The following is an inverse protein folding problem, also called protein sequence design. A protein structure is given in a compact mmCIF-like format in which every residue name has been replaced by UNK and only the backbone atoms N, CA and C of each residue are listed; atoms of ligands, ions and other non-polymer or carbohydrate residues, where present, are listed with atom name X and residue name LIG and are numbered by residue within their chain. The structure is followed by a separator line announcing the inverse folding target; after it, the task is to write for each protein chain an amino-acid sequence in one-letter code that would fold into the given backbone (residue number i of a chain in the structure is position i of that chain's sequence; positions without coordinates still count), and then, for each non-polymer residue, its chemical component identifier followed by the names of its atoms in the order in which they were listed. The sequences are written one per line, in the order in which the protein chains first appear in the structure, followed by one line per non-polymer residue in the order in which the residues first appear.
data_IF_122655222570
#
_entry.id   IF_122655222570
#
_cell.length_a   1.000
_cell.length_b   1.000
_cell.length_c   1.000
_cell.angle_alpha   90.00
_cell.angle_beta   90.00
_cell.angle_gamma   90.00
#
_symmetry.space_group_name_H-M   'P 1'
#
loop_
_entity.id
_entity.type
_entity.pdbx_description
1 polymer ?
#
# COMPACT_ATOMS: atom_id res chain seq x y z
N UNK A 1 0.15 32.34 25.80
CA UNK A 1 1.25 32.03 25.08
C UNK A 1 1.78 30.22 25.55
N UNK A 2 1.09 29.23 25.29
CA UNK A 2 1.27 27.76 25.78
C UNK A 2 2.61 27.15 25.35
N UNK A 3 3.84 26.39 25.92
CA UNK A 3 5.01 25.99 25.76
C UNK A 3 4.41 24.69 25.72
N UNK A 4 4.79 24.09 24.18
CA UNK A 4 4.55 22.56 24.08
C UNK A 4 6.13 22.12 24.83
N UNK A 5 5.62 21.31 25.78
CA UNK A 5 6.77 20.14 26.10
C UNK A 5 7.09 19.56 25.11
N UNK A 6 8.11 19.08 24.93
CA UNK A 6 8.35 17.71 23.47
C UNK A 6 8.69 16.95 24.61
N UNK A 7 7.98 15.73 24.42
CA UNK A 7 7.88 14.23 25.30
C UNK A 7 9.40 13.47 24.21
N UNK A 8 10.03 13.21 24.67
CA UNK A 8 10.79 12.25 24.46
C UNK A 8 10.75 10.63 23.97
N UNK A 9 10.57 10.36 23.34
CA UNK A 9 10.22 8.55 22.54
C UNK A 9 11.75 8.26 23.79
N UNK A 10 11.24 6.69 24.18
CA UNK A 10 12.25 6.09 24.78
C UNK A 10 12.88 5.23 23.25
N UNK A 11 13.96 4.98 23.41
CA UNK A 11 14.70 4.48 22.29
C UNK A 11 14.32 3.05 22.21
N UNK A 12 14.03 2.64 20.80
CA UNK A 12 13.73 1.24 20.61
C UNK A 12 15.19 0.70 20.46
N UNK A 13 15.41 -0.66 20.92
CA UNK A 13 16.52 -1.34 20.79
C UNK A 13 16.79 -1.72 19.12
N UNK A 14 17.71 -1.68 18.87
CA UNK A 14 17.83 -1.70 17.37
C UNK A 14 18.35 -2.81 17.22
N UNK A 15 18.20 -3.89 16.68
CA UNK A 15 18.98 -5.24 16.33
C UNK A 15 19.40 -4.85 15.06
N UNK A 16 20.63 -5.15 15.39
CA UNK A 16 21.57 -4.64 13.78
C UNK A 16 21.47 -6.26 13.32
N UNK A 17 20.81 -6.56 11.78
CA UNK A 17 21.30 -7.70 10.90
C UNK A 17 21.98 -7.05 10.36
N UNK A 18 23.32 -7.82 10.10
CA UNK A 18 23.83 -7.14 9.08
C UNK A 18 23.64 -8.59 7.93
N UNK A 19 24.07 -8.16 6.52
CA UNK A 19 24.14 -8.40 5.51
C UNK A 19 25.35 -8.80 5.05
N UNK A 20 25.27 -9.81 4.20
CA UNK A 20 27.11 -10.00 3.66
C UNK A 20 26.85 -9.28 2.46
N UNK A 21 28.17 -8.65 2.19
CA UNK A 21 27.90 -7.84 0.38
C UNK A 21 28.30 -9.42 -0.38
N UNK A 22 28.04 -9.19 -1.50
CA UNK A 22 28.53 -10.64 -2.74
C UNK A 22 28.97 -9.17 -3.97
N UNK A 23 30.05 -9.28 -3.73
CA UNK A 23 30.75 -8.51 -5.27
C UNK A 23 30.93 -9.60 -6.49
N UNK A 24 30.22 -9.66 -7.15
CA UNK A 24 30.92 -9.90 -8.60
C UNK A 24 31.12 -9.08 -9.66
N UNK A 25 32.10 -8.48 -9.91
CA UNK A 25 32.67 -8.23 -11.37
C UNK A 25 32.80 -9.54 -11.83
N UNK A 26 32.61 -9.26 -13.54
CA UNK A 26 33.22 -9.34 -14.08
C UNK A 26 32.61 -9.10 -15.71
N UNK A 27 34.02 -8.48 -16.22
CA UNK A 27 34.12 -7.97 -17.50
C UNK A 27 34.30 -9.29 -18.64
N UNK A 28 33.42 -9.04 -19.88
CA UNK A 28 34.20 -9.79 -20.73
C UNK A 28 33.90 -8.68 -22.74
N UNK A 29 34.83 -7.82 -22.55
CA UNK A 29 34.18 -7.14 -24.20
C UNK A 29 34.69 -8.18 -25.67
N UNK A 30 33.81 -7.73 -26.84
CA UNK A 30 34.75 -8.33 -27.45
C UNK A 30 34.04 -7.31 -28.77
N UNK A 31 34.81 -6.55 -29.61
CA UNK A 31 34.88 -6.15 -30.55
C UNK A 31 35.07 -6.98 -31.79
N UNK A 32 34.53 -6.63 -32.86
CA UNK A 32 34.31 -7.09 -33.94
C UNK A 32 33.88 -6.29 -35.41
N UNK A 33 34.84 -5.60 -36.17
CA UNK A 33 34.87 -4.93 -37.17
C UNK A 33 33.89 -5.01 -38.21
N UNK A 34 33.39 -4.43 -38.77
CA UNK A 34 33.27 -4.11 -40.20
C UNK A 34 34.06 -4.59 -41.77
N UNK A 35 33.51 -5.16 -42.64
CA UNK A 35 33.82 -4.54 -43.84
C UNK A 35 32.90 -4.89 -45.18
N UNK A 36 32.83 -3.66 -45.44
CA UNK A 36 31.83 -3.03 -47.01
C UNK A 36 31.96 -4.42 -47.78
N UNK A 37 31.01 -4.56 -48.34
CA UNK A 37 31.30 -4.66 -49.92
C UNK A 37 29.84 -4.50 -50.46
N UNK A 38 30.08 -3.57 -51.74
CA UNK A 38 28.94 -3.04 -52.46
C UNK A 38 28.49 -4.28 -53.51
N UNK A 39 27.15 -4.27 -53.93
CA UNK A 39 26.04 -4.61 -55.22
C UNK A 39 25.13 -3.77 -55.39
N UNK A 40 24.97 -2.87 -56.13
CA UNK A 40 23.45 -2.20 -56.13
C UNK A 40 22.91 -3.05 -57.56
N UNK A 41 21.86 -3.63 -57.02
CA UNK A 41 20.45 -4.12 -58.38
C UNK A 41 19.07 -3.24 -57.61
N UNK A 42 18.90 -2.92 -58.82
CA UNK A 42 17.59 -1.58 -58.87
C UNK A 42 16.48 -2.63 -58.88
N UNK A 43 15.70 -2.80 -58.24
CA UNK A 43 14.26 -3.49 -58.28
C UNK A 43 13.29 -2.47 -58.27
N UNK A 44 12.28 -1.91 -59.35
CA UNK A 44 11.00 -1.33 -58.91
C UNK A 44 9.79 -1.56 -57.70
N UNK A 45 9.66 -1.73 -56.74
CA UNK A 45 7.99 -1.54 -56.19
C UNK A 45 7.76 -2.59 -55.17
N UNK A 46 8.49 -2.32 -54.26
CA UNK A 46 7.90 -2.94 -53.23
C UNK A 46 7.24 -2.16 -51.60
N UNK A 47 5.92 -1.44 -51.71
CA UNK A 47 5.08 -0.45 -51.17
C UNK A 47 5.45 -1.18 -49.94
N UNK A 48 6.61 -0.54 -48.89
CA UNK A 48 6.63 -0.95 -47.62
C UNK A 48 5.30 -0.87 -46.68
N UNK A 49 4.66 -1.74 -46.10
CA UNK A 49 3.40 -1.88 -45.21
C UNK A 49 4.26 -0.19 -44.03
N UNK A 50 3.85 0.89 -44.42
CA UNK A 50 3.17 1.95 -43.38
C UNK A 50 3.06 1.31 -41.86
N UNK A 51 3.50 0.32 -41.27
CA UNK A 51 2.71 -0.17 -40.07
C UNK A 51 2.67 1.15 -38.89
N UNK A 52 1.38 1.57 -39.27
CA UNK A 52 0.88 2.78 -38.13
C UNK A 52 0.91 2.41 -36.68
N UNK A 53 1.77 2.95 -36.01
CA UNK A 53 2.26 2.50 -34.71
C UNK A 53 0.56 2.46 -34.00
N UNK A 54 0.12 1.31 -33.42
CA UNK A 54 -1.26 0.79 -32.89
C UNK A 54 -1.53 1.73 -31.56
N UNK A 55 -2.16 2.81 -31.40
CA UNK A 55 -2.75 3.27 -30.56
C UNK A 55 -2.70 2.60 -29.04
N UNK A 56 -2.46 3.45 -28.24
CA UNK A 56 -2.36 2.50 -26.67
C UNK A 56 -3.33 2.53 -26.38
N UNK A 57 -4.01 1.33 -26.00
CA UNK A 57 -5.37 1.43 -25.49
C UNK A 57 -5.16 0.50 -24.04
N UNK A 58 -6.11 1.07 -23.02
CA UNK A 58 -6.37 -0.04 -21.90
C UNK A 58 -5.39 0.25 -20.98
N UNK A 59 -5.41 -0.32 -19.72
CA UNK A 59 -5.25 -0.21 -18.76
C UNK A 59 -3.36 -0.39 -18.68
N UNK A 60 -2.38 0.30 -18.67
CA UNK A 60 -0.61 0.29 -19.45
C UNK A 60 -0.19 0.68 -17.75
N UNK A 61 0.96 -0.10 -17.62
CA UNK A 61 1.55 0.18 -16.25
C UNK A 61 3.18 0.93 -17.21
N UNK A 62 3.09 1.89 -16.29
CA UNK A 62 4.72 2.76 -16.47
C UNK A 62 5.65 2.98 -15.17
N UNK A 63 6.98 2.33 -15.22
CA UNK A 63 7.04 2.19 -13.93
C UNK A 63 6.65 1.55 -12.82
N UNK A 64 6.75 2.29 -11.22
CA UNK A 64 5.53 1.95 -10.56
C UNK A 64 4.02 2.65 -10.56
N UNK A 65 3.72 3.39 -11.77
CA UNK A 65 2.66 3.87 -11.91
C UNK A 65 1.52 3.17 -12.87
N UNK A 66 0.68 2.93 -12.53
CA UNK A 66 -0.97 2.65 -13.58
C UNK A 66 -1.17 4.01 -14.21
N UNK A 67 -2.11 3.59 -15.80
CA UNK A 67 -2.42 4.61 -16.36
C UNK A 67 -3.49 4.22 -17.28
N UNK A 68 -4.64 4.83 -17.84
CA UNK A 68 -5.31 4.06 -18.63
C UNK A 68 -5.68 5.31 -19.91
N UNK A 69 -5.74 4.64 -20.95
CA UNK A 69 -5.57 5.12 -22.21
C UNK A 69 -6.65 4.53 -22.93
N UNK A 70 -7.63 5.63 -24.02
CA UNK A 70 -7.92 4.99 -24.45
C UNK A 70 -8.34 6.14 -26.17
N UNK A 71 -7.94 5.31 -27.02
CA UNK A 71 -7.43 5.74 -28.29
C UNK A 71 -6.00 6.40 -28.73
N UNK A 72 -4.85 6.09 -27.77
CA UNK A 72 -3.66 6.97 -27.60
C UNK A 72 -3.74 8.02 -26.52
N UNK A 73 -5.15 8.28 -26.04
CA UNK A 73 -4.91 9.51 -25.10
C UNK A 73 -5.29 9.02 -23.46
N UNK A 74 -3.87 9.32 -23.09
CA UNK A 74 -4.71 9.31 -21.40
C UNK A 74 -5.72 9.58 -20.97
N UNK A 75 -6.30 9.19 -19.99
CA UNK A 75 -7.69 8.84 -19.32
C UNK A 75 -7.03 9.75 -17.97
N UNK A 76 -8.15 10.76 -18.13
CA UNK A 76 -7.87 11.64 -16.56
C UNK A 76 -9.28 11.69 -15.50
N UNK A 77 -9.42 11.58 -14.40
CA UNK A 77 -10.28 12.07 -13.55
C UNK A 77 -11.39 11.29 -13.79
N UNK A 78 -11.12 9.67 -14.02
CA UNK A 78 -12.16 9.34 -14.28
C UNK A 78 -11.87 7.65 -13.60
N UNK A 79 -12.79 6.95 -13.96
CA UNK A 79 -12.87 5.21 -13.30
C UNK A 79 -12.50 4.66 -14.75
N UNK A 80 -11.51 3.28 -14.01
CA UNK A 80 -11.63 2.28 -15.11
C UNK A 80 -12.91 1.92 -15.82
N UNK A 81 -13.03 1.43 -17.03
CA UNK A 81 -14.15 0.47 -17.28
C UNK A 81 -14.87 -0.81 -16.34
N UNK A 82 -13.80 -1.33 -15.60
CA UNK A 82 -14.70 -2.17 -14.29
C UNK A 82 -14.96 -1.51 -13.11
N UNK A 83 -14.55 -0.08 -13.08
CA UNK A 83 -14.86 0.79 -12.03
C UNK A 83 -14.14 -0.10 -10.49
N UNK A 84 -12.81 -0.61 -10.62
CA UNK A 84 -12.08 -1.27 -10.10
C UNK A 84 -10.49 -0.20 -9.31
N UNK A 85 -10.42 0.68 -10.39
CA UNK A 85 -9.38 1.69 -9.75
C UNK A 85 -9.71 3.18 -10.54
N UNK A 86 -9.09 3.96 -10.04
CA UNK A 86 -9.68 5.52 -10.24
C UNK A 86 -8.01 6.01 -10.93
N UNK A 87 -8.52 6.90 -11.98
CA UNK A 87 -7.21 7.44 -12.20
C UNK A 87 -7.52 9.43 -12.31
N UNK A 88 -6.49 9.71 -11.35
CA UNK A 88 -6.47 11.35 -11.33
C UNK A 88 -6.07 12.25 -12.04
N UNK A 89 -6.23 13.70 -11.70
CA UNK A 89 -6.01 14.57 -12.55
C UNK A 89 -4.44 14.32 -13.41
N UNK A 90 -3.90 13.93 -12.34
CA UNK A 90 -2.29 13.36 -13.47
C UNK A 90 -2.44 11.90 -14.82
N UNK A 91 -3.08 11.61 -14.57
CA UNK A 91 -3.78 10.20 -14.87
C UNK A 91 -3.10 9.23 -14.27
N UNK A 92 -2.83 9.15 -13.32
CA UNK A 92 -2.02 8.14 -12.76
C UNK A 92 -3.06 7.46 -11.63
N UNK A 93 -3.25 5.85 -12.01
CA UNK A 93 -4.37 5.50 -10.26
C UNK A 93 -3.77 5.52 -9.38
N UNK A 94 -5.25 6.05 -8.53
CA UNK A 94 -4.54 6.64 -6.95
C UNK A 94 -4.27 4.83 -6.31
N UNK A 95 -3.11 5.17 -5.69
CA UNK A 95 -2.71 3.35 -5.28
C UNK A 95 -1.78 3.99 -3.80
N UNK A 96 -1.61 2.96 -2.78
CA UNK A 96 -1.17 3.17 -1.49
C UNK A 96 0.21 3.20 -1.47
N UNK A 97 0.74 3.34 -0.81
CA UNK A 97 2.26 3.75 -0.62
C UNK A 97 3.11 1.82 -1.09
N UNK A 98 4.13 1.70 -1.38
CA UNK A 98 4.88 0.44 -1.67
C UNK A 98 5.63 -0.27 -0.33
N UNK A 99 5.91 0.81 0.44
CA UNK A 99 6.56 0.47 1.92
C UNK A 99 7.16 -0.93 1.95
N UNK A 100 7.79 -1.35 2.22
CA UNK A 100 8.31 -2.73 2.72
C UNK A 100 7.81 -2.75 4.12
N UNK A 101 7.19 -4.06 4.54
CA UNK A 101 6.78 -4.75 5.25
C UNK A 101 5.21 -4.06 5.85
N UNK A 102 4.39 -3.41 4.76
CA UNK A 102 2.77 -3.13 4.83
C UNK A 102 2.43 -3.60 3.05
N UNK A 103 2.06 -4.89 3.48
CA UNK A 103 1.07 -5.59 2.26
C UNK A 103 -0.51 -4.76 1.83
N UNK A 104 -0.97 -4.63 2.90
CA UNK A 104 -2.07 -4.35 3.10
C UNK A 104 -2.57 -2.93 3.31
N UNK A 105 -1.77 -1.83 3.26
CA UNK A 105 -2.31 -0.28 3.69
C UNK A 105 -2.85 -0.04 2.49
N UNK A 106 -3.73 0.76 2.82
CA UNK A 106 -4.60 1.62 2.00
C UNK A 106 -4.24 3.09 1.86
N UNK A 107 -4.56 4.03 0.51
CA UNK A 107 -4.28 5.23 0.34
C UNK A 107 -6.25 5.36 0.51
N UNK A 108 -6.48 6.61 1.18
CA UNK A 108 -8.09 7.16 1.14
C UNK A 108 -8.03 8.81 0.13
N UNK A 109 -8.85 8.77 -0.72
CA UNK A 109 -9.47 9.26 -1.93
C UNK A 109 -10.67 9.84 -2.34
N UNK A 110 -11.00 11.46 -1.66
CA UNK A 110 -11.91 11.72 -2.48
C UNK A 110 -12.35 11.91 -3.44
N UNK A 111 -13.80 11.23 -4.09
CA UNK A 111 -14.11 11.36 -5.59
C UNK A 111 -15.19 11.67 -5.49
N UNK A 112 -15.65 12.61 -5.48
CA UNK A 112 -17.18 13.39 -5.49
C UNK A 112 -17.56 13.58 -4.47
N UNK A 113 -18.46 13.35 -3.49
CA UNK A 113 -19.05 13.01 -2.76
C UNK A 113 -18.54 11.94 -1.41
N UNK A 114 -18.37 11.29 -1.82
CA UNK A 114 -17.59 9.89 -1.36
C UNK A 114 -15.96 9.59 -1.28
N UNK A 115 -15.75 8.92 -0.11
CA UNK A 115 -14.50 8.62 0.17
C UNK A 115 -14.36 7.27 -0.47
N UNK A 116 -13.67 6.71 -1.30
CA UNK A 116 -12.70 5.58 -1.87
C UNK A 116 -10.97 4.98 -0.97
N UNK A 117 -11.15 3.82 -0.84
CA UNK A 117 -9.63 3.07 -0.61
C UNK A 117 -9.41 1.82 -1.45
N UNK A 118 -8.02 2.53 -1.72
CA UNK A 118 -7.24 2.23 -3.05
C UNK A 118 -6.43 1.13 -1.84
N UNK A 119 -5.93 -0.05 -2.79
CA UNK A 119 -4.29 -0.59 -2.27
C UNK A 119 -3.88 -0.21 -3.13
N UNK A 120 -2.09 -1.46 -3.19
CA UNK A 120 -1.11 -1.10 -3.26
C UNK A 120 -0.69 -1.02 -4.61
N UNK A 121 -1.88 -1.51 -5.73
CA UNK A 121 -1.93 -2.35 -7.01
C UNK A 121 -2.83 -0.88 -7.48
N UNK A 122 -3.62 0.38 -6.81
CA UNK A 122 -4.33 0.85 -6.76
C UNK A 122 -6.01 0.35 -7.44
N UNK A 123 -6.00 -0.71 -6.51
CA UNK A 123 -7.33 -1.30 -7.09
C UNK A 123 -8.43 -0.91 -5.55
N UNK A 124 -9.34 -0.26 -6.04
CA UNK A 124 -10.42 -0.04 -4.97
C UNK A 124 -10.46 -1.11 -4.08
N UNK A 125 -10.64 -1.10 -2.31
CA UNK A 125 -10.62 -2.20 -1.71
C UNK A 125 -11.95 -2.70 -1.33
N UNK A 126 -12.26 -4.08 -0.80
CA UNK A 126 -13.53 -4.51 -0.65
C UNK A 126 -13.74 -4.30 0.78
N UNK A 127 -15.30 -4.79 1.06
CA UNK A 127 -15.41 -4.61 2.86
C UNK A 127 -14.53 -4.91 3.45
N UNK A 128 -14.33 -4.56 4.54
CA UNK A 128 -13.70 -4.65 5.72
C UNK A 128 -12.73 -3.22 6.56
N UNK A 129 -12.05 -3.57 7.61
CA UNK A 129 -11.04 -2.99 8.00
C UNK A 129 -9.53 -2.65 7.33
N UNK A 130 -8.93 -1.90 7.16
CA UNK A 130 -7.91 -1.56 6.53
C UNK A 130 -7.42 -0.27 7.87
N UNK A 131 -6.01 -0.29 7.37
CA UNK A 131 -4.98 0.81 7.61
C UNK A 131 -4.18 1.34 6.71
N UNK A 132 -3.91 2.95 7.10
CA UNK A 132 -3.36 3.40 5.94
C UNK A 132 -1.71 3.05 6.54
N UNK A 133 -0.47 3.63 5.84
CA UNK A 133 0.91 3.15 6.44
C UNK A 133 0.87 4.22 8.10
N UNK A 134 0.05 5.17 8.05
CA UNK A 134 0.53 5.48 9.86
C UNK A 134 -0.21 4.98 11.11
N UNK A 135 -0.74 4.12 10.64
CA UNK A 135 -1.56 3.23 11.03
C UNK A 135 -3.17 3.23 11.67
N UNK A 136 -3.48 4.23 10.55
CA UNK A 136 -5.05 4.99 10.90
C UNK A 136 -6.11 4.08 10.30
N UNK A 137 -6.95 3.50 11.20
CA UNK A 137 -7.74 2.10 10.65
C UNK A 137 -9.55 3.01 10.06
N UNK A 138 -9.29 2.12 9.37
CA UNK A 138 -10.76 3.26 8.18
C UNK A 138 -11.53 1.52 7.59
N UNK A 139 -13.32 1.98 7.94
CA UNK A 139 -13.94 0.87 7.62
C UNK A 139 -14.67 0.96 6.19
N UNK A 140 -14.13 -0.02 4.93
CA UNK A 140 -14.94 0.52 3.61
C UNK A 140 -16.25 -0.58 3.71
N UNK A 141 -17.12 -0.25 2.95
CA UNK A 141 -18.40 -0.77 2.33
C UNK A 141 -18.22 -2.09 1.41
N UNK A 142 -18.97 -2.87 0.72
CA UNK A 142 -18.83 -3.74 0.24
C UNK A 142 -18.82 -3.15 -1.71
N UNK A 143 -18.69 -1.95 -1.73
CA UNK A 143 -18.36 -1.00 -2.49
C UNK A 143 -17.02 -0.12 -3.03
N UNK A 144 -16.57 -0.50 -1.54
CA UNK A 144 -15.28 0.28 -1.16
C UNK A 144 -14.95 1.58 -0.76
N UNK A 145 -16.48 2.00 -0.30
CA UNK A 145 -16.38 3.40 0.32
C UNK A 145 -16.33 3.15 1.80
N UNK A 146 -15.75 4.04 2.13
CA UNK A 146 -15.65 5.03 3.46
C UNK A 146 -16.93 4.62 4.08
N UNK A 147 -17.06 4.11 5.11
CA UNK A 147 -18.04 4.13 6.37
C UNK A 147 -17.44 5.12 7.17
N UNK A 148 -18.36 6.72 7.47
CA UNK A 148 -17.32 7.45 8.11
C UNK A 148 -17.83 7.34 9.29
N UNK A 149 -19.17 6.63 10.11
CA UNK A 149 -19.15 6.22 11.68
C UNK A 149 -18.32 5.56 12.29
N UNK A 150 -18.47 4.44 11.39
CA UNK A 150 -17.49 3.15 12.06
C UNK A 150 -16.06 3.39 11.62
N UNK A 151 -15.56 4.25 10.90
CA UNK A 151 -14.04 4.19 10.69
C UNK A 151 -13.91 5.49 11.89
N UNK A 152 -14.83 6.62 12.29
CA UNK A 152 -14.60 7.54 13.57
C UNK A 152 -14.37 6.40 14.82
N UNK A 153 -15.48 5.37 14.87
CA UNK A 153 -15.13 4.63 16.05
C UNK A 153 -13.94 3.94 15.78
N UNK A 154 -13.71 2.77 15.29
CA UNK A 154 -12.36 2.46 14.93
C UNK A 154 -10.83 3.54 15.89
N UNK A 155 -11.12 4.61 14.95
CA UNK A 155 -10.10 5.41 15.70
C UNK A 155 -9.73 5.67 16.84
N UNK A 156 -11.02 6.21 17.36
CA UNK A 156 -11.41 6.44 18.87
C UNK A 156 -10.95 5.25 19.48
N UNK A 157 -11.07 3.76 19.07
CA UNK A 157 -10.83 3.15 20.01
C UNK A 157 -9.41 2.37 19.92
N UNK A 158 -8.66 3.17 18.99
CA UNK A 158 -7.59 2.39 18.34
C UNK A 158 -6.33 3.25 18.82
N UNK A 159 -6.64 4.17 19.90
CA UNK A 159 -5.91 4.92 20.26
C UNK A 159 -4.81 4.36 21.15
N UNK A 160 -3.50 4.89 21.09
CA UNK A 160 -2.49 4.59 22.29
C UNK A 160 -3.32 4.48 23.69
N UNK A 161 -2.84 3.73 24.59
CA UNK A 161 -3.71 2.86 25.62
C UNK A 161 -5.21 2.95 26.13
N UNK A 162 -5.97 3.21 24.85
CA UNK A 162 -7.41 2.86 24.72
C UNK A 162 -7.61 1.55 25.10
N UNK A 163 -8.92 1.15 26.24
CA UNK A 163 -9.27 -0.41 25.95
C UNK A 163 -9.63 -1.20 24.67
N UNK A 164 -8.79 -2.07 24.82
CA UNK A 164 -8.45 -3.12 23.88
C UNK A 164 -9.98 -3.89 23.77
N UNK A 165 -10.70 -4.31 24.76
CA UNK A 165 -12.09 -4.99 24.84
C UNK A 165 -12.93 -3.87 23.61
N UNK A 166 -13.20 -2.52 23.95
CA UNK A 166 -13.60 -1.93 23.07
C UNK A 166 -13.18 -2.11 21.59
N UNK A 167 -12.16 -1.71 21.29
CA UNK A 167 -11.64 -2.15 19.79
C UNK A 167 -11.36 -3.48 19.54
N UNK A 168 -11.58 -4.91 20.15
CA UNK A 168 -11.96 -6.23 20.19
C UNK A 168 -13.76 -6.40 19.42
N UNK A 169 -14.34 -5.94 20.66
CA UNK A 169 -15.77 -5.31 20.25
C UNK A 169 -15.99 -4.83 18.69
N UNK A 170 -15.36 -3.67 17.99
CA UNK A 170 -15.56 -3.35 16.85
C UNK A 170 -14.95 -4.50 15.42
N UNK A 171 -13.59 -5.05 16.43
CA UNK A 171 -13.18 -5.70 14.84
C UNK A 171 -13.62 -7.34 14.62
N UNK A 172 -14.40 -7.19 15.97
CA UNK A 172 -14.34 -8.98 15.73
C UNK A 172 -13.81 -10.15 16.57
N UNK A 173 -13.70 -11.48 16.01
CA UNK A 173 -12.83 -12.39 16.65
C UNK A 173 -11.48 -12.23 15.82
N UNK A 174 -10.10 -12.04 16.29
CA UNK A 174 -9.08 -12.54 15.24
C UNK A 174 -8.90 -13.74 14.72
N UNK A 175 -7.97 -13.35 12.98
CA UNK A 175 -7.73 -15.23 12.54
C UNK A 175 -6.62 -15.44 13.30
N UNK A 176 -5.50 -15.06 14.20
CA UNK A 176 -4.19 -15.85 15.08
C UNK A 176 -4.66 -14.47 16.18
N UNK A 177 -4.02 -15.21 17.44
CA UNK A 177 -3.37 -14.17 18.33
C UNK A 177 -2.12 -15.13 18.81
N UNK A 178 -1.43 -14.26 18.89
CA UNK A 178 -0.08 -14.23 19.60
C UNK A 178 0.32 -13.28 20.66
N UNK A 179 1.01 -14.09 21.71
CA UNK A 179 1.39 -13.52 22.84
C UNK A 179 3.10 -13.55 23.01
N UNK A 180 3.46 -12.62 23.63
CA UNK A 180 5.22 -12.79 24.10
C UNK A 180 5.21 -12.19 25.38
N UNK A 181 5.98 -12.39 25.80
CA UNK A 181 6.82 -11.62 26.85
C UNK A 181 7.14 -10.02 26.57
N UNK A 182 6.87 -9.09 27.96
CA UNK A 182 6.79 -7.65 27.76
C UNK A 182 7.86 -7.33 29.18
N UNK A 183 8.65 -6.26 28.64
CA UNK A 183 8.98 -5.22 29.60
C UNK A 183 8.46 -3.87 29.98
N UNK A 184 7.38 -4.18 29.76
CA UNK A 184 6.51 -3.10 30.34
C UNK A 184 5.98 -2.78 31.84
N UNK A 185 5.85 -2.18 32.59
CA UNK A 185 5.49 -2.19 34.29
C UNK A 185 3.93 -2.63 33.45
N UNK A 186 3.39 -3.28 34.64
CA UNK A 186 1.68 -3.36 35.00
C UNK A 186 1.42 -4.08 33.64
N UNK A 187 2.08 -5.04 32.86
CA UNK A 187 1.64 -5.52 31.49
C UNK A 187 2.31 -6.35 31.97
N UNK A 188 1.55 -7.82 32.08
CA UNK A 188 1.25 -9.42 32.00
C UNK A 188 2.07 -9.75 30.55
N UNK A 189 1.64 -9.68 29.48
CA UNK A 189 1.73 -10.27 28.13
C UNK A 189 1.88 -9.23 26.99
N UNK A 190 2.35 -8.85 26.13
CA UNK A 190 2.13 -8.22 24.61
C UNK A 190 1.05 -9.46 23.93
N UNK A 191 0.12 -8.78 23.36
CA UNK A 191 -0.75 -9.91 22.28
C UNK A 191 -0.45 -9.02 20.78
N UNK A 192 -0.38 -9.94 19.94
CA UNK A 192 -0.39 -9.39 18.55
C UNK A 192 -1.67 -9.80 17.81
N UNK A 193 -3.03 -9.42 17.56
CA UNK A 193 -3.88 -9.83 16.83
C UNK A 193 -4.11 -9.81 15.50
N UNK A 194 -3.97 -10.76 14.70
CA UNK A 194 -4.30 -10.77 13.32
C UNK A 194 -5.51 -10.75 12.97
N UNK A 195 -6.04 -10.16 11.94
CA UNK A 195 -6.99 -9.55 11.24
C UNK A 195 -6.63 -9.98 9.66
N UNK A 196 -7.96 -9.84 8.75
CA UNK A 196 -7.53 -10.19 7.40
C UNK A 196 -6.56 -9.26 6.53
N UNK A 197 -6.72 -7.80 7.12
CA UNK A 197 -6.44 -6.83 6.64
C UNK A 197 -4.91 -6.16 7.54
N UNK A 198 -5.19 -6.66 8.67
CA UNK A 198 -4.83 -5.84 9.79
C UNK A 198 -3.91 -6.88 10.64
N UNK A 199 -2.72 -5.89 12.09
CA UNK A 199 -2.04 -6.18 12.75
C UNK A 199 -2.87 -5.54 14.25
N UNK A 200 -3.04 -5.85 15.18
CA UNK A 200 -3.66 -5.05 16.40
C UNK A 200 -2.99 -5.46 17.26
N UNK A 201 -1.43 -4.70 18.14
CA UNK A 201 -0.93 -4.44 19.29
C UNK A 201 -1.85 -4.45 20.08
N UNK A 202 -1.60 -5.48 21.77
CA UNK A 202 -2.47 -4.91 22.61
C UNK A 202 -1.17 -5.50 24.27
N UNK A 203 -1.59 -4.65 25.18
CA UNK A 203 -1.07 -5.20 26.37
C UNK A 203 -2.27 -5.57 27.16
N UNK A 204 -1.60 -6.54 27.87
CA UNK A 204 -2.59 -7.63 28.66
C UNK A 204 -2.14 -6.92 30.37
N UNK A 205 -3.37 -6.47 30.81
CA UNK A 205 -2.52 -6.12 32.10
C UNK A 205 -2.44 -6.80 33.14
N UNK A 206 -1.98 -6.34 33.69
CA UNK A 206 -1.81 -7.36 35.50
C UNK A 206 -3.13 -6.55 36.26
N UNK A 207 -3.88 -7.83 37.03
CA UNK A 207 -5.14 -7.46 37.18
C UNK A 207 -6.51 -7.51 36.53
N UNK A 208 -6.27 -7.91 35.20
CA UNK A 208 -6.81 -7.77 33.94
C UNK A 208 -7.02 -6.39 33.32
N UNK A 209 -7.83 -7.09 32.27
CA UNK A 209 -8.28 -6.39 31.18
C UNK A 209 -7.18 -6.16 29.78
N UNK A 210 -7.31 -5.16 28.53
CA UNK A 210 -6.75 -5.07 28.09
C UNK A 210 -6.17 -3.48 27.18
N UNK A 211 -5.11 -3.52 27.33
CA UNK A 211 -4.74 -1.93 26.64
C UNK A 211 -4.12 -1.86 25.16
N UNK A 212 -4.40 -1.02 24.44
CA UNK A 212 -3.97 -0.88 22.90
C UNK A 212 -2.54 0.03 22.22
N UNK A 213 -1.80 -0.48 22.03
CA UNK A 213 -0.94 -0.04 21.55
C UNK A 213 -0.63 1.09 20.57
N UNK A 214 -1.07 -0.09 18.82
CA UNK A 214 -1.83 0.42 17.97
C UNK A 214 -2.42 -0.55 16.90
N UNK A 215 -2.66 -0.14 15.85
CA UNK A 215 -2.94 -0.96 14.49
C UNK A 215 -1.90 -0.69 13.44
N UNK A 216 -1.70 -1.56 13.19
CA UNK A 216 -0.61 -1.48 11.70
C UNK A 216 -1.49 -2.28 10.63
N UNK A 217 -1.37 -1.85 9.55
CA UNK A 217 -1.32 -2.77 8.04
C UNK A 217 -0.74 -3.86 7.57
N UNK A 218 -1.17 -5.22 7.14
CA UNK A 218 -0.57 -6.63 7.20
C UNK A 218 -0.07 -5.78 5.79
#
# INVERSE_FOLDING_TARGET
MKKWKKLLLPAMCAFMLQTPVIANADSNGNTASVTEDSAVTTTPGTETPTVTPALLNGIIKKGSKTYYYKDGVMQKNCWSPDKRQYFGKNGAAYAASKESGYKKNVVVKKIGKKYYGFDRNGYKVKKGVYADIKGTPYYFDKYGVRVAKKSSQLKKASKYMADGAKLRKLLGKPSKTKSYSTCMTGISKDLKLTYANIYVSLGKKIGGGEMVYGIQSR
#
